data_IF_342340060355
#
_entry.id   IF_342340060355
#
_cell.length_a   1.000
_cell.length_b   1.000
_cell.length_c   1.000
_cell.angle_alpha   90.00
_cell.angle_beta   90.00
_cell.angle_gamma   90.00
#
_symmetry.space_group_name_H-M   'P 1'
#
loop_
_entity.id
_entity.type
_entity.pdbx_description
1 polymer ?
#
# COMPACT_ATOMS: atom_id res chain seq x y z
N UNK A 1 20.17 60.44 -4.25
CA UNK A 1 19.16 60.20 -4.62
C UNK A 1 17.83 59.10 -3.98
N UNK A 2 17.23 59.65 -3.16
CA UNK A 2 16.27 59.04 -2.43
C UNK A 2 15.42 58.16 -3.05
N UNK A 3 14.48 58.87 -4.38
CA UNK A 3 13.89 57.94 -5.00
C UNK A 3 14.13 56.57 -5.74
N UNK A 4 15.43 56.48 -6.03
CA UNK A 4 16.07 55.52 -6.64
C UNK A 4 15.94 54.11 -5.66
N UNK A 5 16.63 54.61 -4.57
CA UNK A 5 16.59 53.65 -3.62
C UNK A 5 15.16 52.93 -3.11
N UNK A 6 13.99 53.68 -3.08
CA UNK A 6 12.93 53.34 -2.70
C UNK A 6 11.99 52.55 -4.00
N UNK A 7 12.56 52.40 -5.25
CA UNK A 7 12.23 51.99 -6.63
C UNK A 7 12.59 50.76 -6.35
N UNK A 8 14.08 50.28 -5.61
CA UNK A 8 14.87 49.58 -5.71
C UNK A 8 14.30 48.33 -4.61
N UNK A 9 14.05 49.19 -3.59
CA UNK A 9 13.10 47.71 -2.31
C UNK A 9 12.18 47.63 -2.85
N UNK A 10 11.30 48.64 -3.85
CA UNK A 10 9.79 47.82 -4.36
C UNK A 10 9.76 47.07 -5.12
N UNK A 11 11.48 46.59 -5.96
CA UNK A 11 11.59 45.93 -6.77
C UNK A 11 11.96 44.28 -5.64
N UNK A 12 12.56 44.64 -5.01
CA UNK A 12 13.22 43.65 -4.43
C UNK A 12 12.24 42.39 -3.72
N UNK A 13 11.22 43.62 -2.97
CA UNK A 13 9.72 43.36 -2.31
C UNK A 13 9.14 42.51 -3.30
N UNK A 14 8.99 42.42 -4.62
CA UNK A 14 8.21 42.17 -5.93
C UNK A 14 9.21 40.83 -5.94
N UNK A 15 10.32 40.74 -5.98
CA UNK A 15 11.24 39.63 -6.15
C UNK A 15 10.91 38.42 -4.97
N UNK A 16 11.07 39.31 -3.93
CA UNK A 16 11.03 38.29 -2.76
C UNK A 16 9.41 37.45 -2.61
N UNK A 17 8.64 38.15 -3.25
CA UNK A 17 7.10 37.88 -2.99
C UNK A 17 6.90 36.37 -3.93
N UNK A 18 7.50 36.78 -4.97
CA UNK A 18 7.29 35.86 -6.23
C UNK A 18 8.32 34.79 -5.64
N UNK A 19 9.69 34.92 -5.31
CA UNK A 19 10.03 33.43 -4.57
C UNK A 19 9.73 32.71 -3.77
N UNK A 20 9.03 33.68 -2.63
CA UNK A 20 8.15 32.83 -2.09
C UNK A 20 7.29 32.24 -2.51
N UNK A 21 6.42 32.34 -3.44
CA UNK A 21 4.79 31.88 -3.84
C UNK A 21 5.63 31.04 -4.30
N UNK A 22 6.98 30.70 -5.37
CA UNK A 22 6.88 29.52 -6.73
C UNK A 22 7.95 28.35 -5.59
N UNK A 23 8.74 29.16 -4.16
CA UNK A 23 8.76 28.06 -3.10
C UNK A 23 7.80 27.48 -2.47
N UNK A 24 6.86 28.33 -2.33
CA UNK A 24 5.23 27.47 -1.59
C UNK A 24 4.38 26.45 -2.33
N UNK A 25 4.77 26.79 -3.76
CA UNK A 25 3.93 26.24 -4.86
C UNK A 25 4.95 24.61 -4.73
N UNK A 26 6.07 25.36 -4.77
CA UNK A 26 7.48 23.43 -5.01
C UNK A 26 6.67 22.87 -3.67
N UNK A 27 7.11 23.21 -2.21
CA UNK A 27 6.71 22.87 -1.08
C UNK A 27 5.61 21.70 -1.07
N UNK A 28 4.13 22.65 -1.79
CA UNK A 28 2.76 21.82 -1.82
C UNK A 28 2.95 20.76 -2.53
N UNK A 29 3.85 20.83 -3.95
CA UNK A 29 3.86 19.65 -4.60
C UNK A 29 4.42 18.42 -3.81
N UNK A 30 5.53 18.87 -3.48
CA UNK A 30 6.46 17.78 -2.56
C UNK A 30 5.43 16.77 -1.31
N UNK A 31 4.70 17.66 -0.85
CA UNK A 31 3.94 17.32 0.05
C UNK A 31 2.76 16.67 -0.52
N UNK A 32 2.16 17.13 -1.54
CA UNK A 32 1.17 16.34 -2.33
C UNK A 32 1.57 14.73 -2.57
N UNK A 33 2.57 14.83 -3.03
CA UNK A 33 3.57 13.35 -3.31
C UNK A 33 4.14 13.01 -2.64
N UNK A 34 4.04 13.33 -1.29
CA UNK A 34 4.81 12.81 -0.43
C UNK A 34 3.39 11.60 0.57
N UNK A 35 2.24 12.29 0.65
CA UNK A 35 1.06 11.87 0.91
C UNK A 35 0.70 10.34 0.14
N UNK A 36 0.45 10.68 -0.89
CA UNK A 36 0.40 9.79 -2.12
C UNK A 36 1.05 8.52 -2.03
N UNK A 37 2.36 8.78 -1.99
CA UNK A 37 3.46 7.93 -1.65
C UNK A 37 3.17 7.08 -0.42
N UNK A 38 2.70 7.73 0.62
CA UNK A 38 2.17 7.31 2.07
C UNK A 38 1.23 6.38 1.92
N UNK A 39 -0.02 6.44 1.08
CA UNK A 39 -0.80 5.63 0.63
C UNK A 39 -0.31 4.96 0.30
N UNK A 40 0.29 4.22 -1.00
CA UNK A 40 0.98 3.37 -1.94
C UNK A 40 1.37 2.77 -0.41
N UNK A 41 2.06 3.51 0.20
CA UNK A 41 2.96 2.22 1.12
C UNK A 41 2.21 1.51 2.24
N UNK A 42 1.41 2.19 2.79
CA UNK A 42 0.30 1.50 3.69
C UNK A 42 -0.69 0.18 2.74
N UNK A 43 -0.91 0.65 1.57
CA UNK A 43 -1.71 -0.23 0.75
C UNK A 43 -0.73 -1.46 0.19
N UNK A 44 0.32 -1.12 -0.34
CA UNK A 44 1.09 -2.40 -0.07
C UNK A 44 1.86 -3.19 1.12
N UNK A 45 1.70 -2.84 2.41
CA UNK A 45 1.78 -3.38 3.70
C UNK A 45 0.32 -4.05 4.28
N UNK A 46 -0.69 -3.80 3.79
CA UNK A 46 -1.77 -4.38 3.73
C UNK A 46 -1.76 -5.31 2.86
N UNK A 47 -1.46 -5.34 1.71
CA UNK A 47 -1.69 -6.36 0.69
C UNK A 47 -1.05 -7.37 0.99
N UNK A 48 0.08 -7.34 1.54
CA UNK A 48 1.48 -8.09 2.34
C UNK A 48 0.74 -8.81 3.50
N UNK A 49 0.10 -8.35 4.14
CA UNK A 49 -0.23 -8.79 5.02
C UNK A 49 -1.65 -9.83 4.47
N UNK A 50 -2.30 -9.48 4.41
CA UNK A 50 -3.44 -10.30 3.21
C UNK A 50 -2.72 -11.64 3.19
N UNK A 51 -1.70 -11.47 2.14
CA UNK A 51 -1.44 -12.44 1.29
C UNK A 51 -0.48 -13.45 2.63
N UNK A 52 -0.11 -12.76 3.67
CA UNK A 52 0.65 -13.59 4.69
C UNK A 52 -0.48 -14.36 5.42
N UNK A 53 -1.47 -13.74 5.75
CA UNK A 53 -2.55 -14.38 6.40
C UNK A 53 -3.05 -15.41 5.74
N UNK A 54 -3.24 -15.48 4.25
CA UNK A 54 -3.98 -16.82 3.55
C UNK A 54 -2.71 -17.11 3.20
N UNK A 55 -2.30 -17.60 3.66
CA UNK A 55 -0.46 -18.38 3.34
C UNK A 55 -0.42 -19.37 4.95
N UNK A 56 -0.33 -18.28 6.26
CA UNK A 56 -0.68 -19.28 7.12
C UNK A 56 -2.32 -19.79 7.66
N UNK A 57 -2.99 -19.82 6.69
CA UNK A 57 -3.98 -20.52 7.30
C UNK A 57 -4.11 -22.53 6.66
N UNK A 58 -3.97 -22.52 8.44
CA UNK A 58 -3.93 -24.06 8.75
C UNK A 58 -5.40 -24.29 8.84
N UNK A 59 -5.54 -25.38 8.12
CA UNK A 59 -7.29 -25.93 8.65
C UNK A 59 -7.26 -27.07 9.76
N UNK A 60 -7.84 -27.11 10.25
CA UNK A 60 -7.86 -27.84 11.49
C UNK A 60 -7.72 -29.63 10.99
N UNK A 61 -8.31 -29.38 10.09
CA UNK A 61 -8.04 -30.90 9.19
C UNK A 61 -6.61 -31.53 8.80
N UNK A 62 -6.00 -30.41 9.12
CA UNK A 62 -4.27 -30.71 8.53
C UNK A 62 -3.28 -31.94 9.20
N UNK A 63 -4.01 -32.19 10.62
CA UNK A 63 -3.32 -33.37 10.93
C UNK A 63 -4.38 -34.09 11.31
N UNK A 64 -5.29 -34.74 10.15
CA UNK A 64 -6.57 -35.94 10.27
C UNK A 64 -5.05 -37.27 9.77
N UNK A 65 -5.14 -37.85 10.10
CA UNK A 65 -4.49 -39.73 9.40
C UNK A 65 -5.26 -40.23 8.59
N UNK A 66 -4.81 -39.86 7.28
CA UNK A 66 -5.92 -40.42 5.80
C UNK A 66 -5.53 -42.34 5.89
N UNK A 67 -6.51 -42.74 5.58
CA UNK A 67 -6.33 -43.95 5.93
C UNK A 67 -5.92 -44.19 3.94
N UNK A 68 -5.42 -45.62 3.90
CA UNK A 68 -5.07 -46.31 2.67
C UNK A 68 -5.80 -45.99 1.52
N UNK A 69 -5.67 -46.07 0.41
CA UNK A 69 -6.45 -45.75 -0.62
C UNK A 69 -7.55 -47.36 -0.41
N UNK A 70 -6.83 -48.49 -0.58
CA UNK A 70 -7.02 -49.75 -0.05
C UNK A 70 -7.93 -50.06 1.01
N UNK A 71 -7.65 -49.71 2.04
CA UNK A 71 -8.57 -49.89 3.22
C UNK A 71 -9.77 -48.58 2.75
N UNK A 72 -9.44 -47.74 2.18
CA UNK A 72 -11.03 -46.90 2.21
C UNK A 72 -11.78 -47.35 0.87
N UNK A 73 -11.40 -48.42 -0.03
CA UNK A 73 -11.93 -49.28 -1.22
C UNK A 73 -13.09 -50.45 -0.59
N UNK A 74 -12.45 -51.03 1.01
CA UNK A 74 -12.85 -52.19 1.41
C UNK A 74 -13.95 -51.41 2.48
N UNK A 75 -13.57 -50.58 2.92
CA UNK A 75 -14.49 -50.38 4.42
C UNK A 75 -15.56 -48.94 4.04
N UNK A 76 -15.20 -48.29 2.79
CA UNK A 76 -16.28 -47.28 2.67
C UNK A 76 -17.70 -47.40 2.31
N UNK A 77 -18.54 -47.25 2.41
CA UNK A 77 -19.83 -47.16 2.25
C UNK A 77 -19.62 -47.37 0.55
N UNK A 78 -20.62 -47.85 -0.38
CA UNK A 78 -20.71 -47.93 -1.50
C UNK A 78 -21.27 -46.83 -2.09
N UNK A 79 -22.18 -46.24 -1.69
CA UNK A 79 -22.57 -44.67 -2.22
C UNK A 79 -21.13 -44.12 -1.94
N UNK A 80 -20.13 -44.10 -1.05
CA UNK A 80 -19.00 -43.27 -1.71
C UNK A 80 -18.04 -43.61 -1.64
N UNK A 81 -17.45 -44.79 -2.20
CA UNK A 81 -16.24 -45.98 -2.86
C UNK A 81 -16.08 -45.79 -4.18
N UNK A 82 -17.36 -45.06 -5.30
CA UNK A 82 -17.39 -44.98 -6.70
C UNK A 82 -18.01 -43.64 -7.33
N UNK A 83 -17.52 -42.54 -7.25
CA UNK A 83 -18.74 -41.50 -8.14
C UNK A 83 -18.97 -42.21 -9.70
N UNK A 84 -19.84 -42.24 -9.90
CA UNK A 84 -20.69 -42.63 -11.50
C UNK A 84 -19.28 -41.66 -12.68
#
# INVERSE_FOLDING_TARGET
NLVALKKLNRLEKVRTRAGRDALNKEKQRVDSTHLLLQNLLYEADHLNKEVTKCLQFKSKDEEIELVSLDDFYKEAPKEITRPV
#
